data_IF_589631752280
#
_entry.id   IF_589631752280
#
_cell.length_a   1.000
_cell.length_b   1.000
_cell.length_c   1.000
_cell.angle_alpha   90.00
_cell.angle_beta   90.00
_cell.angle_gamma   90.00
#
_symmetry.space_group_name_H-M   'P 1'
#
loop_
_entity.id
_entity.type
_entity.pdbx_description
1 polymer ?
#
# COMPACT_ATOMS: atom_id res chain seq x y z
N UNK A 1 -8.94 22.78 8.14
CA UNK A 1 -8.95 21.30 8.27
C UNK A 1 -8.78 21.00 9.62
N UNK A 2 -9.00 20.21 10.78
CA UNK A 2 -8.52 19.78 11.94
C UNK A 2 -7.18 19.15 11.60
N UNK A 3 -6.15 19.77 12.12
CA UNK A 3 -5.14 19.24 12.58
C UNK A 3 -5.26 17.64 13.11
N UNK A 4 -5.95 17.09 14.00
CA UNK A 4 -6.45 15.87 14.62
C UNK A 4 -7.08 15.14 13.29
N UNK A 5 -8.35 15.43 12.48
CA UNK A 5 -8.80 14.79 11.74
C UNK A 5 -7.55 14.33 10.30
N UNK A 6 -6.43 15.77 9.98
CA UNK A 6 -5.68 15.65 9.20
C UNK A 6 -5.11 14.19 9.73
N UNK A 7 -4.20 14.48 10.48
CA UNK A 7 -3.63 13.12 11.36
C UNK A 7 -4.20 11.68 11.24
N UNK A 8 -5.43 11.97 11.96
CA UNK A 8 -6.45 10.74 11.76
C UNK A 8 -6.46 9.89 10.56
N UNK A 9 -6.48 10.81 9.56
CA UNK A 9 -6.52 10.64 7.82
C UNK A 9 -5.43 9.38 7.46
N UNK A 10 -4.30 10.81 7.38
CA UNK A 10 -2.78 10.40 7.30
C UNK A 10 -2.41 8.89 8.19
N UNK A 11 -2.67 8.82 9.34
CA UNK A 11 -2.32 7.42 10.13
C UNK A 11 -3.54 5.87 9.14
N UNK A 12 -4.94 6.32 8.37
CA UNK A 12 -5.31 5.62 8.24
C UNK A 12 -5.20 5.02 6.31
N UNK A 13 -4.23 5.88 5.96
CA UNK A 13 -4.25 6.08 4.55
C UNK A 13 -2.34 5.59 4.59
N UNK A 14 -1.74 5.69 5.65
CA UNK A 14 -0.74 5.17 6.05
C UNK A 14 -0.70 3.74 6.50
N UNK A 15 -0.91 3.17 7.41
CA UNK A 15 -1.48 1.33 7.59
C UNK A 15 -2.86 1.48 7.35
N UNK A 16 -3.02 0.76 6.42
CA UNK A 16 -4.37 0.71 6.12
C UNK A 16 -4.88 -0.87 6.28
N UNK A 17 -5.48 -1.01 7.00
CA UNK A 17 -6.27 -2.14 7.63
C UNK A 17 -6.05 -3.24 6.85
N UNK A 18 -6.73 -3.55 5.24
CA UNK A 18 -6.38 -4.35 4.51
C UNK A 18 -4.86 -5.17 4.28
N UNK A 19 -4.34 -4.20 4.61
CA UNK A 19 -2.69 -4.70 4.48
C UNK A 19 -2.16 -5.09 5.54
N UNK A 20 -2.79 -4.79 6.81
CA UNK A 20 -2.38 -4.98 8.60
C UNK A 20 -3.06 -5.75 9.01
N UNK A 21 -4.46 -6.04 8.71
CA UNK A 21 -4.97 -7.09 9.16
C UNK A 21 -5.44 -7.31 10.32
N UNK A 22 -5.21 -6.67 11.29
CA UNK A 22 -4.84 -5.78 12.65
C UNK A 22 -5.21 -4.69 13.47
N UNK A 23 -5.84 -3.93 14.17
CA UNK A 23 -5.33 -2.71 14.76
C UNK A 23 -4.06 -2.86 15.47
N UNK A 24 -4.44 -4.10 16.35
CA UNK A 24 -2.53 -4.15 16.87
C UNK A 24 -1.20 -4.26 15.91
N UNK A 25 -1.77 -4.40 14.64
CA UNK A 25 -0.42 -4.42 13.96
C UNK A 25 -0.02 -3.15 13.71
N UNK A 26 -1.10 -2.29 12.98
CA UNK A 26 -1.11 -0.88 12.78
C UNK A 26 -0.10 -0.03 13.94
N UNK A 27 -0.89 -0.09 14.74
CA UNK A 27 -0.01 0.65 16.26
C UNK A 27 1.22 -0.15 16.20
N UNK A 28 1.50 -0.88 16.54
CA UNK A 28 2.81 -1.27 16.40
C UNK A 28 3.78 -1.01 15.40
N UNK A 29 3.02 -1.36 13.73
CA UNK A 29 3.76 -0.90 12.95
C UNK A 29 4.15 0.81 13.36
N UNK A 30 3.07 1.35 13.14
CA UNK A 30 3.27 2.81 13.69
C UNK A 30 3.75 3.59 14.46
N UNK A 31 4.23 2.68 15.48
CA UNK A 31 5.04 2.76 16.86
C UNK A 31 6.61 2.98 16.37
N UNK A 32 7.10 1.50 15.74
CA UNK A 32 8.26 1.42 15.11
C UNK A 32 8.64 2.53 13.91
N UNK A 33 7.79 2.94 13.20
CA UNK A 33 7.94 3.79 12.34
C UNK A 33 8.13 5.46 13.04
N UNK A 34 7.50 5.97 13.76
CA UNK A 34 7.76 6.77 13.83
C UNK A 34 8.06 7.32 15.18
N UNK A 35 8.39 6.66 16.45
CA UNK A 35 9.52 6.48 17.43
C UNK A 35 10.30 7.58 17.43
N UNK A 36 11.57 7.10 16.34
CA UNK A 36 12.99 6.95 15.63
C UNK A 36 12.50 8.47 15.05
N UNK A 37 11.49 9.17 14.94
CA UNK A 37 11.15 10.53 13.50
C UNK A 37 11.20 11.53 14.54
N UNK A 38 10.30 11.27 16.48
CA UNK A 38 9.63 12.16 16.92
C UNK A 38 10.76 12.52 17.86
N UNK A 39 10.15 13.74 18.42
CA UNK A 39 11.46 14.04 19.82
C UNK A 39 10.81 13.17 20.93
N UNK A 40 9.22 13.36 20.82
CA UNK A 40 8.77 12.81 22.37
C UNK A 40 8.60 10.89 22.25
N UNK A 41 8.35 10.57 23.56
CA UNK A 41 8.02 9.19 23.35
C UNK A 41 6.61 8.92 22.75
N UNK A 42 6.91 7.95 21.74
CA UNK A 42 5.56 7.83 20.62
C UNK A 42 5.18 6.33 21.14
N UNK A 43 3.87 6.17 21.38
CA UNK A 43 3.40 4.92 22.07
C UNK A 43 2.34 4.62 21.42
N UNK A 44 1.86 3.23 21.32
CA UNK A 44 0.78 2.82 20.60
C UNK A 44 -0.49 3.40 21.59
N UNK A 45 -0.44 3.67 22.23
CA UNK A 45 -1.94 4.44 23.23
C UNK A 45 -1.53 6.10 22.45
N UNK A 46 -0.46 6.58 22.11
CA UNK A 46 -0.69 7.61 21.69
C UNK A 46 -1.24 7.60 19.88
N UNK A 47 -0.89 6.19 19.03
CA UNK A 47 -0.86 5.82 17.67
C UNK A 47 -2.20 5.72 17.78
N UNK A 48 -3.14 4.86 18.55
CA UNK A 48 -4.74 4.55 18.95
C UNK A 48 -5.27 5.80 18.60
N UNK A 49 -5.13 7.04 19.98
CA UNK A 49 -5.88 8.12 19.75
C UNK A 49 -6.02 8.79 18.56
N UNK A 50 -4.51 9.15 17.54
CA UNK A 50 -4.47 9.41 16.45
C UNK A 50 -5.16 8.75 15.47
N UNK A 51 -5.71 7.79 15.28
CA UNK A 51 -6.38 6.71 14.49
C UNK A 51 -7.94 6.48 15.25
N UNK A 52 -8.31 6.98 16.26
CA UNK A 52 -9.58 7.02 16.87
C UNK A 52 -9.83 8.77 15.75
N UNK A 53 -8.98 9.54 16.40
CA UNK A 53 -9.46 11.11 16.35
C UNK A 53 -9.25 11.77 17.41
N UNK A 54 -8.83 11.35 18.70
CA UNK A 54 -9.72 11.27 20.12
C UNK A 54 -8.57 12.32 20.63
N UNK A 55 -7.23 12.67 20.15
CA UNK A 55 -6.07 13.07 20.38
C UNK A 55 -6.50 14.61 20.64
N UNK A 56 -5.73 15.02 21.35
CA UNK A 56 -6.33 16.62 22.07
C UNK A 56 -5.27 17.48 20.99
N UNK A 57 -4.26 16.85 20.94
CA UNK A 57 -3.05 17.69 20.10
C UNK A 57 -2.41 16.99 19.45
N UNK A 58 -1.62 17.31 17.83
CA UNK A 58 -1.01 16.51 16.88
C UNK A 58 0.14 17.63 17.04
N UNK A 59 1.69 17.13 17.38
CA UNK A 59 2.77 18.36 17.35
C UNK A 59 3.29 18.17 16.05
N UNK A 60 4.48 18.95 15.72
CA UNK A 60 4.62 19.25 14.03
C UNK A 60 5.48 18.14 13.32
N UNK A 61 6.41 17.65 14.89
CA UNK A 61 7.21 16.36 14.17
C UNK A 61 6.23 15.07 14.32
N UNK A 62 5.22 14.49 15.00
CA UNK A 62 4.10 13.43 14.52
C UNK A 62 3.49 13.53 13.38
N UNK A 63 3.26 15.16 12.70
CA UNK A 63 2.35 15.13 11.47
C UNK A 63 3.61 14.86 10.43
N UNK A 64 4.91 15.53 10.46
CA UNK A 64 5.95 15.23 9.22
C UNK A 64 6.12 13.57 9.45
N UNK A 65 6.05 13.03 10.81
CA UNK A 65 6.66 11.87 10.44
C UNK A 65 5.05 10.76 9.60
N UNK A 66 4.12 11.08 10.09
CA UNK A 66 2.36 10.41 9.13
C UNK A 66 2.64 10.71 8.00
N UNK A 67 2.78 12.14 7.08
CA UNK A 67 3.02 12.34 5.85
C UNK A 67 4.18 11.19 5.43
N UNK A 68 5.69 11.38 5.79
CA UNK A 68 6.72 10.43 5.56
C UNK A 68 5.98 8.65 5.67
N UNK A 69 5.03 8.28 6.51
CA UNK A 69 4.66 7.09 6.76
C UNK A 69 3.53 6.66 5.63
N UNK A 70 2.91 7.99 4.88
CA UNK A 70 1.70 7.87 4.02
C UNK A 70 2.84 7.40 2.37
N UNK A 71 3.61 8.15 2.17
CA UNK A 71 4.78 8.37 0.71
C UNK A 71 5.41 6.71 1.13
N UNK A 72 5.61 6.22 2.18
CA UNK A 72 6.50 5.08 2.36
C UNK A 72 5.37 4.12 1.79
N UNK A 73 4.38 4.07 2.29
CA UNK A 73 3.00 3.28 1.84
C UNK A 73 2.73 3.48 0.28
N UNK A 74 2.92 4.57 0.24
CA UNK A 74 2.09 4.87 -1.77
C UNK A 74 3.15 4.09 -2.65
N UNK A 75 4.78 4.27 -2.10
CA UNK A 75 5.81 3.25 -2.88
C UNK A 75 5.72 2.81 -2.82
N UNK A 76 5.16 1.44 -1.61
CA UNK A 76 5.13 -0.33 -1.44
C UNK A 76 4.25 -0.13 -2.71
N UNK A 77 2.60 0.68 -2.46
CA UNK A 77 1.78 0.21 -3.17
C UNK A 77 1.86 0.46 -5.12
N UNK A 78 2.75 1.55 -5.52
CA UNK A 78 3.05 1.90 -6.10
C UNK A 78 4.00 0.45 -6.81
N UNK A 79 4.59 -0.43 -6.14
CA UNK A 79 5.74 -1.40 -6.84
C UNK A 79 4.65 -2.38 -6.97
N UNK A 80 3.82 -2.87 -5.99
CA UNK A 80 2.59 -3.79 -5.82
C UNK A 80 1.87 -3.78 -7.28
N UNK A 81 1.30 -2.98 -7.55
CA UNK A 81 0.26 -2.97 -8.78
C UNK A 81 1.49 -2.79 -9.73
N UNK A 82 2.56 -2.19 -10.30
CA UNK A 82 3.55 -2.39 -11.16
C UNK A 82 3.28 -3.88 -11.67
N UNK A 83 3.76 -4.78 -10.17
CA UNK A 83 4.18 -5.88 -10.72
C UNK A 83 3.35 -6.89 -10.27
N UNK A 84 1.54 -6.48 -10.13
CA UNK A 84 0.62 -7.26 -10.86
C UNK A 84 -0.07 -6.46 -12.15
N UNK A 85 0.64 -5.41 -12.75
CA UNK A 85 0.15 -5.53 -14.03
C UNK A 85 1.39 -6.23 -14.88
N UNK A 86 2.63 -6.35 -14.61
CA UNK A 86 3.72 -7.32 -15.12
C UNK A 86 2.80 -8.29 -15.18
N UNK A 87 2.33 -9.26 -14.10
CA UNK A 87 1.96 -10.59 -14.27
C UNK A 87 0.79 -10.43 -15.12
N UNK A 88 0.01 -9.73 -15.75
CA UNK A 88 -1.23 -9.62 -15.99
C UNK A 88 -1.08 -9.58 -17.89
N UNK A 89 -0.07 -8.86 -18.05
CA UNK A 89 0.39 -8.63 -19.46
C UNK A 89 1.39 -10.10 -19.77
N UNK A 90 2.00 -10.71 -18.68
CA UNK A 90 2.87 -11.92 -19.06
C UNK A 90 1.24 -12.71 -18.96
N UNK A 91 0.50 -13.05 -18.69
CA UNK A 91 -0.64 -14.49 -18.80
C UNK A 91 -1.11 -13.63 -20.06
N UNK A 92 -1.71 -12.47 -20.99
CA UNK A 92 -2.31 -12.42 -21.52
C UNK A 92 -1.43 -12.21 -23.05
N UNK A 93 0.56 -12.34 -22.98
CA UNK A 93 1.31 -12.39 -23.93
C UNK A 93 1.23 -14.27 -24.33
N UNK A 94 0.93 -14.54 -22.89
CA UNK A 94 1.27 -16.10 -22.99
C UNK A 94 -0.19 -17.05 -23.63
N UNK A 95 -1.22 -16.50 -23.16
CA UNK A 95 -2.46 -16.65 -24.39
C UNK A 95 -2.24 -16.19 -25.80
N UNK A 96 -2.38 -15.40 -26.18
CA UNK A 96 -1.77 -14.56 -27.54
C UNK A 96 -1.25 -15.58 -28.24
N UNK A 97 0.42 -16.35 -27.18
CA UNK A 97 0.87 -16.76 -28.27
C UNK A 97 0.79 -18.60 -28.38
N UNK A 98 0.24 -18.67 -27.33
CA UNK A 98 -0.78 -20.20 -27.72
C UNK A 98 -1.76 -20.12 -29.01
N UNK A 99 -2.78 -18.84 -28.76
CA UNK A 99 -3.61 -19.05 -29.91
C UNK A 99 -2.93 -18.62 -31.28
N UNK A 100 -1.97 -18.02 -31.32
CA UNK A 100 -1.17 -17.72 -32.82
C UNK A 100 -0.53 -18.80 -33.32
N UNK A 101 0.04 -19.97 -32.50
CA UNK A 101 0.38 -20.90 -32.47
C UNK A 101 -0.88 -22.26 -33.12
N UNK A 102 -1.64 -21.99 -33.09
CA UNK A 102 -2.85 -22.74 -33.15
C UNK A 102 -3.66 -22.76 -34.28
N UNK A 103 -3.36 -21.21 -34.43
CA UNK A 103 -3.69 -20.29 -36.27
C UNK A 103 -2.94 -21.19 -37.03
N UNK A 104 -1.65 -21.08 -36.65
CA UNK A 104 -1.02 -21.55 -37.91
C UNK A 104 -0.41 -22.81 -37.97
N UNK A 105 -0.77 -23.38 -37.05
CA UNK A 105 -0.94 -24.70 -37.17
C UNK A 105 -1.87 -25.38 -38.16
N UNK A 106 -2.69 -24.37 -37.91
CA UNK A 106 -4.63 -24.73 -39.01
C UNK A 106 -4.10 -24.47 -40.59
N UNK A 107 -3.88 -23.38 -40.37
CA UNK A 107 -3.31 -22.98 -41.79
C UNK A 107 -2.24 -24.08 -42.72
N UNK A 108 -1.31 -24.42 -42.08
CA UNK A 108 -0.27 -25.38 -42.35
C UNK A 108 -1.00 -26.69 -42.84
N UNK A 109 -1.84 -27.14 -42.08
CA UNK A 109 -2.64 -28.44 -42.07
C UNK A 109 -3.96 -28.18 -43.51
N UNK A 110 -4.15 -27.06 -43.70
CA UNK A 110 -5.37 -26.60 -45.07
C UNK A 110 -4.34 -26.73 -46.30
N UNK A 111 -3.46 -25.99 -46.27
CA UNK A 111 -1.97 -25.99 -47.63
C UNK A 111 -1.50 -27.26 -48.09
N UNK A 112 -1.70 -28.31 -47.16
CA UNK A 112 -0.84 -29.61 -47.40
C UNK A 112 -1.86 -30.73 -47.68
N UNK A 113 -3.31 -30.67 -47.98
CA UNK A 113 -3.81 -31.45 -48.94
C UNK A 113 -4.41 -31.38 -50.32
#
# INVERSE_FOLDING_TARGET
MSPTLTAKNLMRDAWPLQRYTKLDNIFYEAVRFISPRVTKEFTARRARSIWEGTARRIDSDEMDALRAALIEESKIEARELRARLASLDQKIASFEAVAHRQAVARQGSEMGR
#
